data_IF_041166509007
#
_entry.id   IF_041166509007
#
_cell.length_a   1.000
_cell.length_b   1.000
_cell.length_c   1.000
_cell.angle_alpha   90.00
_cell.angle_beta   90.00
_cell.angle_gamma   90.00
#
_symmetry.space_group_name_H-M   'P 1'
#
loop_
_entity.id
_entity.type
_entity.pdbx_description
1 polymer ?
#
# COMPACT_ATOMS: atom_id res chain seq x y z
N UNK A 1 32.54 32.45 -48.67
CA UNK A 1 32.14 32.22 -47.42
C UNK A 1 31.31 31.21 -47.20
N UNK A 2 31.91 29.69 -46.48
CA UNK A 2 31.09 28.89 -46.22
C UNK A 2 31.33 28.91 -44.59
N UNK A 3 30.12 28.62 -44.14
CA UNK A 3 30.48 28.68 -42.23
C UNK A 3 28.80 27.85 -41.97
N UNK A 4 28.53 26.58 -42.11
CA UNK A 4 27.69 25.94 -41.50
C UNK A 4 28.22 25.00 -40.63
N UNK A 5 28.41 24.61 -39.60
CA UNK A 5 29.20 23.81 -38.31
C UNK A 5 28.58 24.12 -37.53
N UNK A 6 26.78 23.32 -37.48
CA UNK A 6 26.59 23.20 -36.51
C UNK A 6 26.14 21.20 -36.59
N UNK A 7 27.17 20.97 -35.46
CA UNK A 7 26.53 19.56 -35.04
C UNK A 7 26.22 19.65 -33.28
N UNK A 8 25.01 19.04 -32.55
CA UNK A 8 24.62 17.77 -32.19
C UNK A 8 25.66 17.62 -31.21
N UNK A 9 25.16 18.23 -29.86
CA UNK A 9 25.17 17.49 -28.71
C UNK A 9 23.96 16.94 -28.02
N UNK A 10 23.58 15.57 -27.44
CA UNK A 10 22.35 14.97 -28.02
C UNK A 10 21.22 15.15 -26.57
N UNK A 11 20.49 15.23 -27.72
CA UNK A 11 19.35 14.97 -27.08
C UNK A 11 19.34 13.48 -26.48
N UNK A 12 19.87 13.60 -25.35
CA UNK A 12 19.51 12.43 -24.24
C UNK A 12 18.16 12.35 -23.70
N UNK A 13 17.08 11.35 -23.84
CA UNK A 13 16.10 11.06 -23.13
C UNK A 13 16.25 11.19 -22.10
N UNK A 14 14.82 11.67 -20.80
CA UNK A 14 14.66 11.96 -19.74
C UNK A 14 14.46 10.43 -19.50
N UNK A 15 15.19 9.39 -19.35
CA UNK A 15 15.52 8.49 -19.02
C UNK A 15 15.25 7.58 -17.67
N UNK A 16 14.25 7.44 -17.23
CA UNK A 16 14.07 7.18 -16.08
C UNK A 16 13.07 8.05 -14.88
N UNK A 17 11.25 8.31 -15.80
CA UNK A 17 10.37 8.44 -15.09
C UNK A 17 10.78 7.19 -13.94
N UNK A 18 11.71 6.90 -13.00
CA UNK A 18 11.48 6.03 -11.94
C UNK A 18 10.73 6.23 -10.96
N UNK A 19 9.40 5.47 -10.61
CA UNK A 19 8.44 5.37 -9.89
C UNK A 19 9.01 5.81 -8.90
N UNK A 20 8.71 7.80 -8.39
CA UNK A 20 9.19 8.15 -7.49
C UNK A 20 9.16 7.13 -6.39
N UNK A 21 10.36 6.45 -6.25
CA UNK A 21 9.98 5.88 -4.54
C UNK A 21 9.93 6.86 -3.62
N UNK A 22 8.71 6.22 -2.84
CA UNK A 22 7.87 7.38 -2.08
C UNK A 22 9.20 6.47 -0.65
N UNK A 23 9.69 8.04 0.08
CA UNK A 23 10.50 7.83 0.76
C UNK A 23 9.08 7.23 1.89
N UNK A 24 10.75 6.18 2.72
CA UNK A 24 10.15 5.50 3.53
C UNK A 24 9.52 6.38 4.99
N UNK A 25 9.34 7.13 5.24
CA UNK A 25 8.77 7.91 6.42
C UNK A 25 7.51 8.42 5.73
N UNK A 26 7.25 8.79 4.69
CA UNK A 26 5.97 8.79 4.03
C UNK A 26 5.06 7.81 3.66
N UNK A 27 5.42 6.38 3.69
CA UNK A 27 5.26 4.98 3.46
C UNK A 27 4.86 4.82 4.65
N UNK A 28 5.53 5.12 6.31
CA UNK A 28 5.14 4.64 7.36
C UNK A 28 4.29 5.04 7.44
N UNK A 29 4.38 6.93 7.15
CA UNK A 29 2.85 7.73 7.56
C UNK A 29 1.62 7.00 6.82
N UNK A 30 1.31 6.83 6.12
CA UNK A 30 0.38 6.33 5.37
C UNK A 30 -0.14 4.59 5.62
N UNK A 31 1.11 3.96 6.21
CA UNK A 31 0.57 2.82 6.65
C UNK A 31 -0.30 2.90 8.14
N UNK A 32 0.28 3.60 9.38
CA UNK A 32 -0.52 4.10 10.06
C UNK A 32 -1.57 5.01 10.07
N UNK A 33 -2.02 5.31 8.79
CA UNK A 33 -3.24 5.71 8.86
C UNK A 33 -4.18 4.86 8.39
N UNK A 34 -3.67 3.93 7.64
CA UNK A 34 -4.62 2.25 7.12
C UNK A 34 -4.60 1.93 8.98
N UNK A 35 -3.63 1.71 9.29
CA UNK A 35 -3.75 0.87 10.79
C UNK A 35 -4.99 1.20 11.67
N UNK A 36 -5.40 2.82 11.72
CA UNK A 36 -5.90 3.69 12.60
C UNK A 36 -7.65 3.12 11.95
N UNK A 37 -7.34 3.13 10.85
CA UNK A 37 -8.68 3.23 10.13
C UNK A 37 -9.37 1.58 9.75
N UNK A 38 -8.27 0.76 9.86
CA UNK A 38 -8.67 -0.56 10.04
C UNK A 38 -9.01 -1.17 11.50
N UNK A 39 -8.31 -0.39 12.49
CA UNK A 39 -8.57 -0.57 13.83
C UNK A 39 -10.15 -0.69 14.65
N UNK A 40 -10.78 0.93 13.62
CA UNK A 40 -11.96 1.75 13.91
C UNK A 40 -12.44 0.64 13.14
N UNK A 41 -12.86 0.15 11.88
CA UNK A 41 -13.13 -0.92 11.01
C UNK A 41 -13.58 -2.31 11.46
N UNK A 42 -12.76 -3.09 12.43
CA UNK A 42 -12.37 -4.17 13.52
C UNK A 42 -13.42 -3.59 14.51
N UNK A 43 -13.26 -2.41 15.13
CA UNK A 43 -14.24 -2.59 16.36
C UNK A 43 -15.52 -2.03 16.04
N UNK A 44 -15.82 -2.00 15.07
CA UNK A 44 -17.35 -2.07 14.34
C UNK A 44 -17.20 -3.33 14.02
N UNK A 45 -16.79 -4.29 13.51
CA UNK A 45 -17.38 -5.84 13.15
C UNK A 45 -17.33 -6.00 14.19
N UNK A 46 -16.37 -6.58 15.41
CA UNK A 46 -16.56 -6.86 16.82
C UNK A 46 -17.97 -6.44 17.67
N UNK A 47 -18.35 -5.16 17.35
CA UNK A 47 -19.56 -4.40 18.15
C UNK A 47 -20.76 -5.17 17.59
N UNK A 48 -21.06 -5.71 16.08
CA UNK A 48 -22.11 -5.69 15.57
C UNK A 48 -22.10 -7.40 15.67
N UNK A 49 -20.55 -8.19 15.78
CA UNK A 49 -20.65 -9.59 16.16
C UNK A 49 -21.69 -9.62 18.03
N UNK A 50 -20.85 -8.93 18.51
CA UNK A 50 -21.37 -8.90 20.01
C UNK A 50 -22.67 -8.24 19.84
N UNK A 51 -23.76 -7.29 19.21
CA UNK A 51 -25.19 -7.07 18.91
C UNK A 51 -25.92 -8.41 18.75
N UNK A 52 -25.23 -8.95 17.53
CA UNK A 52 -25.81 -10.21 16.92
C UNK A 52 -26.27 -11.27 18.55
N UNK A 53 -25.30 -11.06 19.58
CA UNK A 53 -25.06 -12.52 20.70
C UNK A 53 -25.86 -11.74 21.74
N UNK A 54 -26.65 -10.25 21.00
CA UNK A 54 -27.04 -9.43 22.58
C UNK A 54 -29.14 -8.92 22.07
N UNK A 55 -29.78 -8.79 22.83
CA UNK A 55 -31.84 -8.97 22.64
C UNK A 55 -31.60 -7.86 22.47
N UNK A 56 -31.93 -7.83 20.30
CA UNK A 56 -32.23 -6.26 19.39
C UNK A 56 -32.58 -5.18 20.29
N UNK A 57 -32.13 -4.20 20.12
CA UNK A 57 -32.33 -2.88 20.35
C UNK A 57 -31.29 -1.72 19.30
N UNK A 58 -31.80 -1.86 18.15
CA UNK A 58 -31.99 -0.82 16.83
C UNK A 58 -31.85 -1.75 15.72
N UNK A 59 -33.06 -1.32 14.73
CA UNK A 59 -33.32 -1.98 13.64
C UNK A 59 -32.15 -1.00 12.70
N UNK A 60 -31.03 -1.82 12.29
CA UNK A 60 -30.14 -1.77 11.41
C UNK A 60 -30.33 -2.66 10.39
N UNK A 61 -31.14 -2.27 8.91
CA UNK A 61 -31.17 -3.00 8.01
C UNK A 61 -29.84 -3.63 7.83
N UNK A 62 -29.68 -5.03 8.47
CA UNK A 62 -28.77 -6.15 8.51
C UNK A 62 -28.41 -6.22 6.69
N UNK A 63 -29.09 -6.34 6.32
CA UNK A 63 -29.08 -6.73 4.57
C UNK A 63 -28.50 -5.65 3.78
N UNK A 64 -28.30 -4.50 4.35
CA UNK A 64 -26.85 -3.53 3.50
C UNK A 64 -26.08 -3.42 3.92
N UNK A 65 -25.51 -4.19 5.26
CA UNK A 65 -23.87 -4.00 5.64
C UNK A 65 -23.48 -5.17 5.28
N UNK A 66 -22.17 -5.39 4.69
CA UNK A 66 -21.11 -6.40 4.40
C UNK A 66 -21.05 -7.14 5.79
N UNK A 67 -21.26 -8.68 5.06
CA UNK A 67 -21.07 -9.47 6.05
C UNK A 67 -20.30 -9.44 6.82
N UNK A 68 -20.35 -9.78 8.30
CA UNK A 68 -18.89 -9.93 9.44
C UNK A 68 -17.56 -10.42 8.76
N UNK A 69 -17.59 -10.98 8.25
CA UNK A 69 -16.16 -12.11 7.55
C UNK A 69 -16.03 -11.58 6.04
N UNK A 70 -16.92 -11.03 5.77
CA UNK A 70 -16.12 -10.43 4.45
C UNK A 70 -15.32 -8.85 4.30
N UNK A 71 -15.79 -8.10 5.71
CA UNK A 71 -15.27 -7.13 6.51
C UNK A 71 -13.62 -7.01 6.39
N UNK A 72 -13.85 -8.47 7.63
CA UNK A 72 -12.87 -9.08 8.10
C UNK A 72 -11.52 -9.39 7.24
N UNK A 73 -12.21 -9.67 6.01
CA UNK A 73 -10.82 -10.27 4.99
C UNK A 73 -10.20 -9.02 4.33
N UNK A 74 -11.80 -7.99 3.49
CA UNK A 74 -10.95 -6.98 2.97
C UNK A 74 -9.88 -6.46 4.36
N UNK A 75 -9.89 -5.64 5.24
CA UNK A 75 -9.18 -5.71 6.18
C UNK A 75 -7.85 -5.89 5.93
N UNK A 76 -8.29 -7.32 6.21
CA UNK A 76 -6.77 -8.31 6.02
C UNK A 76 -6.37 -8.13 4.51
N UNK A 77 -6.54 -7.98 3.33
CA UNK A 77 -5.92 -7.65 2.02
C UNK A 77 -5.88 -6.35 2.50
N UNK A 78 -6.16 -5.43 2.65
CA UNK A 78 -5.90 -3.88 3.12
C UNK A 78 -4.21 -3.92 3.54
N UNK A 79 -4.20 -4.89 4.86
CA UNK A 79 -3.04 -4.62 6.27
C UNK A 79 -1.97 -5.51 5.37
N UNK A 80 -2.16 -6.76 4.59
CA UNK A 80 -1.36 -7.36 3.62
C UNK A 80 -0.12 -5.94 2.27
N UNK A 81 -1.34 -5.16 2.10
CA UNK A 81 -1.04 -4.53 0.78
C UNK A 81 0.33 -3.41 1.43
N UNK A 82 -0.32 -3.23 3.06
CA UNK A 82 0.47 -2.26 3.50
C UNK A 82 1.84 -2.82 4.11
N UNK A 83 1.55 -4.15 4.61
CA UNK A 83 2.83 -4.80 4.17
C UNK A 83 4.13 -4.93 3.45
N UNK A 84 3.27 -4.97 2.24
CA UNK A 84 3.94 -5.26 0.97
C UNK A 84 4.85 -3.69 0.32
N UNK A 85 4.01 -2.80 0.77
CA UNK A 85 4.14 -1.52 0.20
C UNK A 85 5.66 -1.19 1.22
N UNK A 86 5.53 -1.88 2.74
CA UNK A 86 6.49 -1.14 3.82
C UNK A 86 7.68 -1.80 2.90
N UNK A 87 7.97 -2.97 3.14
CA UNK A 87 8.96 -3.77 2.70
C UNK A 87 9.62 -3.53 1.13
N UNK A 88 9.21 -2.67 0.38
CA UNK A 88 9.00 -1.74 -0.56
C UNK A 88 10.43 -1.10 -0.36
N UNK A 89 9.12 -0.13 0.65
CA UNK A 89 9.99 1.16 0.89
C UNK A 89 11.55 1.29 1.91
N UNK A 90 11.72 0.08 2.62
CA UNK A 90 12.50 -0.28 3.03
C UNK A 90 13.77 -0.88 2.42
N UNK A 91 13.83 -1.27 1.36
CA UNK A 91 14.49 -1.52 0.30
C UNK A 91 15.06 -2.98 0.91
N UNK A 92 14.02 -4.17 0.99
CA UNK A 92 14.18 -5.40 1.61
C UNK A 92 13.43 -5.63 0.20
N UNK A 93 14.04 -5.54 -1.02
CA UNK A 93 14.11 -6.43 -1.97
C UNK A 93 15.19 -7.41 -2.31
N UNK A 94 15.14 -8.48 -1.41
CA UNK A 94 15.13 -9.67 -1.48
C UNK A 94 17.04 -10.04 -1.64
N UNK A 95 17.66 -10.52 -0.57
CA UNK A 95 18.76 -11.38 -0.62
C UNK A 95 18.60 -12.17 -1.71
N UNK A 96 18.97 -11.83 -3.12
CA UNK A 96 19.35 -12.22 -4.07
C UNK A 96 20.61 -12.88 -4.14
N UNK A 97 20.22 -14.53 -4.28
CA UNK A 97 22.01 -15.31 -4.10
C UNK A 97 22.63 -15.16 -5.41
N UNK A 98 23.04 -14.13 -5.74
CA UNK A 98 23.36 -14.20 -7.51
C UNK A 98 24.62 -13.45 -7.99
N UNK A 99 25.30 -12.68 -6.87
CA UNK A 99 26.47 -11.31 -6.85
C UNK A 99 27.79 -11.85 -6.06
N UNK A 100 27.95 -13.24 -5.63
CA UNK A 100 29.69 -13.53 -5.58
C UNK A 100 30.47 -12.84 -6.66
N UNK A 101 30.97 -11.67 -7.05
CA UNK A 101 32.19 -11.05 -7.56
C UNK A 101 33.07 -12.06 -7.53
N UNK A 102 33.03 -12.35 -8.76
CA UNK A 102 34.27 -12.89 -9.29
C UNK A 102 35.61 -12.06 -9.70
N UNK A 103 36.24 -11.72 -8.26
CA UNK A 103 37.72 -11.52 -8.65
C UNK A 103 38.56 -12.50 -8.19
#
# INVERSE_FOLDING_TARGET
MAGSDFPIGEDEPQEGGGAARVPLSEAITAVLDVLDACAGDLAAVRHRLRQKELPEELEIDEAELPRPDEQARHIAARLETCAGALRNASGEVGDQPGLSSGE
#
